data_IF_939772722014
#
_entry.id   IF_939772722014
#
_cell.length_a   1.000
_cell.length_b   1.000
_cell.length_c   1.000
_cell.angle_alpha   90.00
_cell.angle_beta   90.00
_cell.angle_gamma   90.00
#
_symmetry.space_group_name_H-M   'P 1'
#
loop_
_entity.id
_entity.type
_entity.pdbx_description
1 polymer ?
#
# COMPACT_ATOMS: atom_id res chain seq x y z
N UNK A 1 -5.22 -57.25 2.64
CA UNK A 1 -5.71 -57.00 0.76
C UNK A 1 -7.06 -56.53 0.84
N UNK A 2 -6.61 -55.38 0.30
CA UNK A 2 -7.80 -54.27 -0.64
C UNK A 2 -9.10 -54.14 -0.16
N UNK A 3 -9.51 -52.91 -0.31
CA UNK A 3 -9.49 -51.54 -0.41
C UNK A 3 -10.97 -50.77 -0.29
N UNK A 4 -11.12 -49.48 -0.66
CA UNK A 4 -11.67 -48.24 -0.94
C UNK A 4 -13.15 -48.90 -0.89
N UNK A 5 -14.56 -47.75 -0.47
CA UNK A 5 -14.37 -46.41 -0.56
C UNK A 5 -15.71 -45.71 0.05
N UNK A 6 -16.10 -44.60 0.63
CA UNK A 6 -16.94 -43.39 -0.14
C UNK A 6 -17.00 -42.64 1.21
N UNK A 7 -16.33 -41.41 1.07
CA UNK A 7 -17.45 -40.48 0.62
C UNK A 7 -18.14 -39.72 1.26
N UNK A 8 -18.11 -38.47 2.04
CA UNK A 8 -17.94 -37.35 1.44
C UNK A 8 -17.85 -36.34 2.65
N UNK A 9 -17.35 -35.06 2.92
CA UNK A 9 -17.52 -34.22 3.28
C UNK A 9 -16.13 -33.47 3.18
N UNK A 10 -15.70 -32.71 2.30
CA UNK A 10 -14.26 -31.77 1.80
C UNK A 10 -15.05 -30.22 2.34
N UNK A 11 -15.12 -30.04 3.39
CA UNK A 11 -15.44 -28.67 3.38
C UNK A 11 -14.18 -27.76 2.31
N UNK A 12 -14.20 -27.47 1.37
CA UNK A 12 -13.32 -26.61 0.91
C UNK A 12 -13.35 -25.39 1.24
N UNK A 13 -12.37 -24.91 1.93
CA UNK A 13 -11.73 -23.60 2.76
C UNK A 13 -11.16 -22.87 1.21
N UNK A 14 -12.21 -22.46 1.21
CA UNK A 14 -11.61 -21.31 -0.24
C UNK A 14 -11.37 -20.18 0.50
N UNK A 15 -9.84 -20.29 0.88
CA UNK A 15 -8.78 -19.15 1.53
C UNK A 15 -8.28 -18.69 0.07
N UNK A 16 -9.21 -18.04 -0.41
CA UNK A 16 -9.03 -16.65 -1.34
C UNK A 16 -9.39 -15.43 -1.31
N UNK A 17 -8.90 -14.74 0.02
CA UNK A 17 -8.94 -13.52 -0.17
C UNK A 17 -6.85 -12.83 -0.22
N UNK A 18 -6.82 -12.29 -0.98
CA UNK A 18 -5.50 -11.83 -1.05
C UNK A 18 -4.17 -12.04 -0.95
N UNK A 19 -4.98 -11.04 0.68
CA UNK A 19 -4.54 -9.89 1.49
C UNK A 19 -4.57 -10.57 3.18
N UNK A 20 -4.58 -11.65 3.51
CA UNK A 20 -4.40 -12.56 4.56
C UNK A 20 -3.26 -13.37 4.39
N UNK A 21 -2.29 -12.57 5.41
CA UNK A 21 -0.90 -13.42 5.99
C UNK A 21 -1.65 -14.23 6.89
N UNK A 22 -1.71 -15.81 6.39
CA UNK A 22 -2.17 -16.70 7.22
C UNK A 22 -1.02 -17.35 7.88
N UNK A 23 -0.90 -17.36 9.54
CA UNK A 23 -0.36 -18.35 10.15
C UNK A 23 -0.70 -19.29 10.95
N UNK A 24 0.55 -20.41 10.79
CA UNK A 24 -0.31 -21.49 11.15
C UNK A 24 0.50 -22.15 12.73
N UNK A 25 -0.56 -22.04 13.30
CA UNK A 25 0.10 -21.98 14.64
C UNK A 25 -0.40 -23.33 15.17
N UNK A 26 0.61 -24.25 16.12
CA UNK A 26 0.69 -25.46 16.33
C UNK A 26 -0.29 -25.93 17.90
N UNK A 27 -1.37 -26.74 17.15
CA UNK A 27 -2.84 -26.67 18.42
C UNK A 27 -2.14 -27.15 19.95
N UNK A 28 -1.34 -27.58 20.47
CA UNK A 28 -0.80 -27.79 21.82
C UNK A 28 -0.69 -26.03 22.28
N UNK A 29 -0.05 -25.16 21.10
CA UNK A 29 0.51 -23.73 21.93
C UNK A 29 -1.02 -22.95 22.03
N UNK A 30 -1.75 -23.01 20.95
CA UNK A 30 -2.76 -22.33 21.07
C UNK A 30 -3.58 -22.35 22.29
N UNK A 31 -3.55 -23.84 22.75
CA UNK A 31 -4.57 -24.72 23.67
C UNK A 31 -4.00 -23.61 25.44
N UNK A 32 -2.67 -23.79 25.46
CA UNK A 32 -2.24 -23.47 26.96
C UNK A 32 -1.92 -21.36 26.79
N UNK A 33 -2.74 -20.90 25.66
CA UNK A 33 -2.49 -19.69 25.72
C UNK A 33 -3.96 -19.71 26.46
N UNK A 34 -4.96 -19.97 25.52
CA UNK A 34 -6.46 -19.85 25.86
C UNK A 34 -6.53 -20.02 27.31
N UNK A 35 -5.75 -21.12 27.64
CA UNK A 35 -6.17 -21.41 29.61
C UNK A 35 -5.40 -20.88 29.79
N UNK A 36 -4.35 -20.13 30.55
CA UNK A 36 -3.61 -18.88 30.38
C UNK A 36 -4.09 -17.24 30.77
N UNK A 37 -5.06 -17.46 29.66
CA UNK A 37 -5.46 -16.06 29.54
C UNK A 37 -6.99 -15.96 30.27
N UNK A 38 -8.01 -17.03 30.15
CA UNK A 38 -9.11 -17.65 31.06
C UNK A 38 -8.97 -17.47 32.34
N UNK A 39 -7.46 -18.05 33.44
CA UNK A 39 -7.13 -17.44 34.75
C UNK A 39 -6.58 -15.89 34.67
N UNK A 40 -5.83 -15.45 33.93
CA UNK A 40 -5.96 -13.78 34.46
C UNK A 40 -7.63 -13.14 34.83
N UNK A 41 -8.14 -13.31 34.76
CA UNK A 41 -9.48 -12.85 34.34
C UNK A 41 -10.36 -12.91 35.44
N UNK A 42 -10.05 -13.84 36.16
CA UNK A 42 -10.34 -13.89 37.87
C UNK A 42 -9.88 -13.81 38.96
N UNK A 43 -10.29 -11.81 39.20
CA UNK A 43 -9.83 -11.11 40.71
C UNK A 43 -11.46 -11.39 41.23
N UNK A 44 -11.94 -11.53 42.06
CA UNK A 44 -12.91 -11.61 42.89
C UNK A 44 -12.68 -9.77 43.64
N UNK A 45 -13.77 -9.24 43.27
CA UNK A 45 -13.93 -8.04 44.12
C UNK A 45 -14.44 -7.93 45.53
N UNK A 46 -13.90 -6.40 46.62
CA UNK A 46 -14.93 -6.63 47.15
C UNK A 46 -14.70 -5.17 47.19
N UNK A 47 -15.62 -3.74 47.63
CA UNK A 47 -17.15 -3.79 48.06
C UNK A 47 -16.92 -1.94 48.49
N UNK A 48 -17.87 -1.20 48.35
CA UNK A 48 -17.95 -0.03 49.15
C UNK A 48 -18.07 0.27 50.08
N UNK A 49 -17.35 1.87 50.74
CA UNK A 49 -18.51 2.71 51.50
C UNK A 49 -17.71 3.99 51.68
N UNK A 50 -18.82 4.98 51.90
CA UNK A 50 -18.99 6.04 52.00
C UNK A 50 -18.84 6.81 53.29
N UNK A 51 -17.97 8.05 53.14
CA UNK A 51 -17.53 9.25 53.92
C UNK A 51 -17.10 9.22 55.75
N UNK A 52 -16.63 10.29 56.27
CA UNK A 52 -17.03 11.87 56.17
C UNK A 52 -15.68 12.52 56.43
N UNK A 53 -16.05 14.00 56.32
CA UNK A 53 -14.90 15.28 56.13
C UNK A 53 -14.72 15.86 57.72
N UNK A 54 -13.30 15.46 57.56
CA UNK A 54 -12.57 16.73 58.95
C UNK A 54 -11.00 17.26 58.09
N UNK A 55 -10.55 18.63 58.54
CA UNK A 55 -9.90 19.16 56.75
C UNK A 55 -8.63 19.49 57.50
N UNK A 56 -8.21 20.54 56.82
CA UNK A 56 -6.62 20.61 57.08
C UNK A 56 -5.75 21.71 55.57
N UNK A 57 -5.90 22.80 55.99
CA UNK A 57 -5.66 23.83 55.35
C UNK A 57 -4.39 23.76 55.36
N UNK A 58 -3.24 23.78 54.45
CA UNK A 58 -2.28 25.03 54.29
C UNK A 58 -1.69 24.41 52.91
N UNK A 59 -1.28 25.06 51.74
CA UNK A 59 -0.17 24.99 50.92
C UNK A 59 -0.34 25.82 49.73
N UNK A 60 0.63 26.95 49.54
CA UNK A 60 0.50 28.15 48.63
C UNK A 60 0.27 28.15 46.72
N UNK A 61 -0.15 28.81 45.92
CA UNK A 61 -0.28 28.35 45.02
C UNK A 61 1.41 28.04 44.23
N UNK A 62 1.42 27.31 43.46
CA UNK A 62 2.67 27.46 42.31
C UNK A 62 2.22 27.51 41.19
N UNK A 63 3.38 28.93 40.50
CA UNK A 63 3.22 29.60 39.54
C UNK A 63 3.18 28.55 38.25
N UNK A 64 1.93 28.70 37.70
CA UNK A 64 1.76 28.59 36.74
C UNK A 64 3.01 28.77 35.74
N UNK A 65 4.12 28.68 36.03
CA UNK A 65 5.40 28.57 34.51
C UNK A 65 4.68 28.14 33.38
N UNK A 66 4.38 28.42 32.14
CA UNK A 66 4.11 28.28 30.85
C UNK A 66 4.97 27.46 30.42
N UNK A 67 5.32 26.43 30.86
CA UNK A 67 6.21 25.59 30.03
C UNK A 67 5.88 25.72 28.45
N UNK A 68 5.74 26.31 27.68
CA UNK A 68 5.70 26.41 25.78
C UNK A 68 6.70 24.87 25.75
N UNK A 69 5.96 23.80 25.61
CA UNK A 69 6.47 22.71 25.31
C UNK A 69 7.00 22.75 24.08
N UNK A 70 8.27 22.42 23.53
CA UNK A 70 8.62 22.70 22.17
C UNK A 70 8.19 22.08 21.19
N UNK A 71 6.76 22.48 20.45
CA UNK A 71 5.82 21.66 19.50
C UNK A 71 6.98 21.21 18.15
N UNK A 72 6.72 19.97 18.46
CA UNK A 72 7.98 19.28 17.48
C UNK A 72 7.19 19.33 16.31
N UNK A 73 9.03 20.10 15.48
CA UNK A 73 8.64 20.35 13.69
C UNK A 73 7.41 19.44 13.21
N UNK A 74 6.06 19.72 12.80
CA UNK A 74 5.59 19.08 12.48
C UNK A 74 6.19 17.96 10.59
N UNK A 75 6.55 17.22 10.47
CA UNK A 75 6.82 16.54 9.69
C UNK A 75 6.13 16.64 8.17
N UNK A 76 6.60 17.45 6.90
CA UNK A 76 5.82 18.10 5.73
C UNK A 76 6.06 16.63 4.84
N UNK A 77 4.57 16.35 4.61
CA UNK A 77 3.95 15.41 3.78
C UNK A 77 4.57 15.47 2.27
N UNK A 78 5.29 14.60 1.61
CA UNK A 78 5.47 14.61 0.36
C UNK A 78 4.27 15.16 -0.71
N UNK A 79 4.53 15.96 -1.58
CA UNK A 79 3.67 16.85 -2.74
C UNK A 79 3.59 16.42 -4.38
N UNK A 80 4.46 15.77 -4.57
CA UNK A 80 4.70 15.93 -5.72
C UNK A 80 5.95 14.42 -6.09
N UNK A 81 5.09 13.27 -6.61
CA UNK A 81 5.68 11.91 -7.22
C UNK A 81 6.22 12.15 -8.66
N UNK A 82 7.64 12.12 -9.09
CA UNK A 82 7.97 12.08 -10.82
C UNK A 82 8.77 10.62 -10.44
N UNK A 83 8.48 10.20 -11.71
CA UNK A 83 9.21 8.46 -11.83
C UNK A 83 9.52 7.95 -13.21
N UNK A 84 10.51 7.44 -14.14
CA UNK A 84 10.95 7.09 -15.29
C UNK A 84 11.06 5.67 -14.91
N UNK A 85 10.34 4.82 -15.89
CA UNK A 85 10.88 3.24 -15.81
C UNK A 85 11.05 3.22 -17.37
N UNK A 86 12.34 2.20 -17.64
CA UNK A 86 12.40 1.90 -18.87
C UNK A 86 11.64 0.32 -19.09
N UNK A 87 10.91 0.16 -20.29
CA UNK A 87 10.07 -0.62 -20.66
C UNK A 87 11.15 -1.59 -21.30
N UNK A 88 10.92 -3.09 -21.69
CA UNK A 88 11.47 -3.94 -22.78
C UNK A 88 10.14 -3.78 -23.75
N UNK A 89 10.89 -3.10 -25.17
CA UNK A 89 9.86 -2.86 -26.07
C UNK A 89 9.25 -4.20 -26.81
N UNK A 90 9.30 -5.27 -26.78
CA UNK A 90 9.00 -6.52 -26.94
C UNK A 90 7.89 -6.61 -25.88
N UNK A 91 7.93 -6.33 -24.40
CA UNK A 91 6.26 -6.21 -23.95
C UNK A 91 6.09 -5.06 -23.18
N UNK A 92 6.17 -3.89 -24.04
CA UNK A 92 5.49 -2.39 -23.62
C UNK A 92 4.58 -2.35 -23.17
N UNK A 93 3.49 -2.92 -23.73
CA UNK A 93 2.28 -3.10 -23.65
C UNK A 93 1.66 -3.54 -22.29
N UNK A 94 2.83 -4.22 -22.03
CA UNK A 94 2.54 -5.29 -20.14
C UNK A 94 3.16 -4.87 -19.26
N UNK A 95 4.27 -4.52 -19.44
CA UNK A 95 4.94 -3.28 -18.43
C UNK A 95 4.08 -2.10 -18.78
N UNK A 96 3.64 -1.48 -19.26
CA UNK A 96 2.84 -0.17 -18.99
C UNK A 96 1.55 -0.84 -18.62
N UNK A 97 0.86 -2.03 -18.36
CA UNK A 97 -0.44 -2.16 -17.64
C UNK A 97 0.13 -2.05 -16.16
N UNK A 98 1.32 -2.81 -15.90
CA UNK A 98 1.84 -3.47 -14.62
C UNK A 98 1.61 -1.51 -13.88
N UNK A 99 2.24 -1.04 -14.46
CA UNK A 99 2.69 0.68 -14.17
C UNK A 99 1.39 1.56 -14.15
N UNK A 100 0.36 0.96 -15.17
CA UNK A 100 -0.65 1.62 -14.56
C UNK A 100 -1.91 1.02 -13.17
N UNK A 101 -1.36 0.00 -13.29
CA UNK A 101 -2.12 -0.92 -11.93
C UNK A 101 -1.92 -0.66 -10.31
N UNK A 102 0.00 -0.71 -10.57
CA UNK A 102 0.60 -0.70 -9.31
C UNK A 102 0.89 1.11 -8.98
N UNK A 103 1.20 1.82 -9.55
CA UNK A 103 1.46 3.32 -9.30
C UNK A 103 0.45 4.70 -9.29
N UNK A 104 -0.08 4.06 -11.08
CA UNK A 104 -0.79 5.13 -11.56
C UNK A 104 -2.62 5.49 -10.62
N UNK A 105 -2.39 4.21 -10.84
CA UNK A 105 -4.01 3.68 -10.13
C UNK A 105 -4.07 4.36 -8.66
N UNK A 106 -3.12 4.24 -7.83
CA UNK A 106 -2.55 4.53 -6.13
C UNK A 106 -2.89 5.91 -6.28
N UNK A 107 -2.10 6.96 -7.30
CA UNK A 107 -1.82 8.04 -7.39
C UNK A 107 -3.06 8.70 -7.89
N UNK A 108 -3.61 8.36 -8.66
CA UNK A 108 -4.93 8.86 -9.49
C UNK A 108 -6.28 8.71 -8.41
N UNK A 109 -6.05 7.89 -7.47
CA UNK A 109 -7.09 7.63 -6.42
C UNK A 109 -7.07 8.45 -5.47
N UNK A 110 -5.85 9.54 -5.04
CA UNK A 110 -5.60 10.86 -4.08
C UNK A 110 -6.95 11.56 -4.76
N UNK A 111 -7.39 12.14 -3.55
CA UNK A 111 -8.20 13.14 -4.00
C UNK A 111 -7.66 14.71 -4.39
N UNK A 112 -7.94 14.88 -5.66
CA UNK A 112 -7.30 16.14 -6.04
C UNK A 112 -6.26 15.99 -6.52
N UNK A 113 -5.33 15.25 -6.90
CA UNK A 113 -4.04 14.78 -7.39
C UNK A 113 -4.48 14.61 -9.07
N UNK A 114 -3.51 15.67 -9.30
CA UNK A 114 -3.32 15.36 -11.45
C UNK A 114 -2.49 14.76 -11.39
N UNK A 115 -2.50 13.53 -12.30
CA UNK A 115 -1.60 12.94 -12.54
C UNK A 115 -1.49 12.84 -14.18
N UNK A 116 -0.22 12.86 -14.63
CA UNK A 116 -0.04 13.31 -15.97
C UNK A 116 1.36 11.67 -16.10
N UNK A 117 1.10 10.99 -17.62
CA UNK A 117 1.85 10.14 -17.85
C UNK A 117 2.04 10.48 -19.31
N UNK A 118 3.45 10.06 -19.83
CA UNK A 118 4.35 10.24 -20.54
C UNK A 118 4.36 8.91 -21.03
N UNK A 119 4.54 9.03 -22.20
CA UNK A 119 5.39 7.70 -23.03
C UNK A 119 6.42 8.31 -24.08
N UNK A 120 7.41 7.93 -23.87
CA UNK A 120 8.63 8.34 -24.76
C UNK A 120 9.12 6.87 -25.77
N UNK A 121 9.03 6.92 -26.45
CA UNK A 121 10.47 6.16 -27.69
C UNK A 121 11.34 6.80 -28.58
N UNK A 122 12.19 5.90 -28.20
CA UNK A 122 14.01 6.54 -29.39
C UNK A 122 13.98 5.40 -29.88
N UNK A 123 14.28 5.57 -30.74
CA UNK A 123 14.73 4.46 -31.75
C UNK A 123 16.52 4.60 -32.41
N UNK A 124 17.70 4.21 -32.37
CA UNK A 124 18.54 4.91 -33.25
C UNK A 124 18.57 3.52 -34.16
N UNK A 125 18.76 4.32 -35.34
CA UNK A 125 18.82 3.12 -36.43
C UNK A 125 20.15 3.97 -37.40
N UNK A 126 21.22 3.16 -37.09
CA UNK A 126 22.61 3.61 -37.58
C UNK A 126 22.84 3.78 -39.34
N UNK A 127 21.76 2.79 -39.85
CA UNK A 127 21.68 2.95 -41.26
C UNK A 127 20.37 4.18 -41.88
N UNK A 128 19.95 5.23 -41.05
CA UNK A 128 18.99 5.53 -41.50
C UNK A 128 17.50 4.72 -41.74
N UNK A 129 16.39 5.17 -41.71
CA UNK A 129 15.34 4.74 -42.22
C UNK A 129 14.63 4.78 -43.32
N UNK A 130 14.49 3.88 -44.03
CA UNK A 130 13.36 3.54 -45.37
C UNK A 130 12.55 4.45 -45.31
N UNK A 131 12.37 5.13 -46.24
CA UNK A 131 11.09 6.18 -46.28
C UNK A 131 9.93 5.12 -46.25
N UNK A 132 9.34 4.13 -46.33
CA UNK A 132 8.69 3.03 -45.81
C UNK A 132 8.22 2.86 -44.88
N UNK A 133 9.73 3.28 -43.74
CA UNK A 133 9.33 2.94 -42.18
C UNK A 133 8.76 4.41 -42.19
N UNK A 134 9.76 5.46 -42.64
CA UNK A 134 9.24 7.07 -42.10
C UNK A 134 8.06 7.34 -42.32
N UNK A 135 7.39 7.01 -43.42
CA UNK A 135 6.08 7.61 -43.61
C UNK A 135 5.29 6.56 -42.69
N UNK A 136 5.17 5.49 -42.43
CA UNK A 136 4.43 4.19 -41.72
C UNK A 136 4.38 5.24 -40.18
N UNK A 137 5.72 5.01 -39.45
CA UNK A 137 5.99 6.34 -38.24
C UNK A 137 5.03 7.37 -38.32
N UNK A 138 5.68 8.18 -39.35
CA UNK A 138 4.75 9.63 -39.20
C UNK A 138 3.22 9.47 -38.94
N UNK A 139 2.88 8.51 -39.94
CA UNK A 139 1.23 8.60 -39.91
C UNK A 139 1.05 7.62 -39.07
N UNK A 140 1.24 6.86 -38.31
CA UNK A 140 0.99 6.19 -36.85
C UNK A 140 1.29 7.10 -35.98
N UNK A 141 2.03 8.11 -35.85
CA UNK A 141 2.00 9.06 -34.27
C UNK A 141 0.99 10.42 -34.67
N UNK A 142 0.96 10.42 -35.92
CA UNK A 142 -0.43 11.28 -36.32
C UNK A 142 -1.92 11.20 -35.21
N UNK A 143 -1.93 9.19 -35.76
CA UNK A 143 -3.31 8.94 -35.92
C UNK A 143 -3.15 8.38 -34.35
N UNK A 144 -2.32 7.93 -33.55
CA UNK A 144 -2.12 8.19 -32.31
C UNK A 144 -1.85 9.62 -31.48
N UNK A 145 -1.81 10.76 -31.99
CA UNK A 145 -2.08 11.85 -32.11
C UNK A 145 -1.33 12.28 -30.64
N UNK A 146 0.44 11.46 -31.12
CA UNK A 146 1.58 11.82 -30.13
C UNK A 146 1.81 13.95 -30.37
N UNK A 147 2.35 13.97 -29.08
CA UNK A 147 2.37 15.98 -28.94
C UNK A 147 3.27 16.01 -30.07
N UNK A 148 4.92 15.74 -29.54
CA UNK A 148 5.91 15.79 -30.03
C UNK A 148 6.43 14.18 -30.91
N UNK A 149 6.71 14.55 -32.73
CA UNK A 149 7.51 13.33 -33.05
C UNK A 149 8.03 13.79 -34.25
N UNK A 150 9.29 13.25 -34.81
CA UNK A 150 9.97 13.16 -35.45
C UNK A 150 11.14 12.18 -36.21
N UNK A 151 11.86 12.25 -37.12
CA UNK A 151 12.87 11.26 -37.26
C UNK A 151 13.95 12.72 -37.77
N UNK A 152 15.04 12.65 -37.15
CA UNK A 152 16.20 13.77 -37.03
C UNK A 152 17.45 12.97 -37.80
N UNK A 153 17.85 14.26 -38.91
CA UNK A 153 19.18 14.04 -39.32
C UNK A 153 19.91 14.63 -38.60
N UNK A 154 21.28 13.51 -38.10
CA UNK A 154 21.81 13.80 -37.76
C UNK A 154 23.45 14.49 -38.73
#
# INVERSE_FOLDING_TARGET
MKVLQNLCSVRNLSLFDADTTGSLVKPDVALKQIEGEQAVLAIPGQDQETGPIVGGRHGSPVPLAGTSEPTPPIATQPKRFHGTASLDPTRGGRDASQIADEVIAHLSGLLGAKVTVTLEIEAEIANGASDNIVRTVTENSRTLKFTSHGFEQD
#
